data_IF_490178146348
#
_entry.id   IF_490178146348
#
_cell.length_a   1.000
_cell.length_b   1.000
_cell.length_c   1.000
_cell.angle_alpha   90.00
_cell.angle_beta   90.00
_cell.angle_gamma   90.00
#
_symmetry.space_group_name_H-M   'P 1'
#
loop_
_entity.id
_entity.type
_entity.pdbx_description
1 polymer ?
#
# COMPACT_ATOMS: atom_id res chain seq x y z
N UNK A 1 -17.00 -0.10 2.29
CA UNK A 1 -16.50 -0.47 0.38
C UNK A 1 -15.23 -1.55 1.29
N UNK A 2 -14.78 -2.63 0.28
CA UNK A 2 -14.16 -3.52 0.74
C UNK A 2 -12.96 -3.31 0.36
N UNK A 3 -12.23 -3.01 -0.29
CA UNK A 3 -11.15 -1.83 -0.43
C UNK A 3 -10.39 -1.23 1.42
N UNK A 4 -11.43 -0.55 1.43
CA UNK A 4 -11.03 0.30 2.60
C UNK A 4 -11.23 -0.57 3.89
N UNK A 5 -12.18 -1.19 4.27
CA UNK A 5 -12.23 -2.60 5.19
C UNK A 5 -10.68 -3.74 5.01
N UNK A 6 -10.20 -3.42 3.84
CA UNK A 6 -8.89 -4.34 3.59
C UNK A 6 -7.57 -3.55 4.28
N UNK A 7 -7.80 -2.23 3.45
CA UNK A 7 -6.49 -1.80 4.06
C UNK A 7 -6.50 -1.32 5.30
N UNK A 8 -7.43 -0.92 5.88
CA UNK A 8 -7.66 -0.57 7.80
C UNK A 8 -7.49 -1.49 8.39
N UNK A 9 -7.37 -3.13 7.81
CA UNK A 9 -7.31 -4.40 8.44
C UNK A 9 -5.51 -4.50 8.40
N UNK A 10 -5.35 -4.33 6.92
CA UNK A 10 -3.82 -4.64 7.07
C UNK A 10 -2.64 -3.43 7.63
N UNK A 11 -3.78 -2.38 8.03
CA UNK A 11 -2.56 -1.06 8.50
C UNK A 11 -2.85 -1.20 10.39
N UNK A 12 -3.99 -1.82 10.76
CA UNK A 12 -4.91 -1.99 11.92
C UNK A 12 -5.14 -0.12 12.10
N UNK A 13 -5.68 0.47 11.69
CA UNK A 13 -5.41 2.08 11.35
C UNK A 13 -7.65 2.21 11.08
N UNK A 14 -8.20 2.94 12.15
CA UNK A 14 -9.49 3.17 11.68
C UNK A 14 -10.23 4.01 10.89
N UNK A 15 -9.20 4.67 10.18
CA UNK A 15 -9.26 5.58 9.22
C UNK A 15 -8.95 5.54 8.01
N UNK A 16 -9.31 5.71 6.55
CA UNK A 16 -8.92 5.13 5.52
C UNK A 16 -7.69 6.08 5.23
N UNK A 17 -7.58 7.72 5.31
CA UNK A 17 -6.57 8.08 4.86
C UNK A 17 -5.17 7.36 5.54
N UNK A 18 -5.12 7.63 7.05
CA UNK A 18 -4.42 6.62 8.18
C UNK A 18 -4.00 5.80 7.74
N UNK A 19 -4.76 5.01 7.18
CA UNK A 19 -4.52 3.49 6.53
C UNK A 19 -3.49 3.71 5.38
N UNK A 20 -3.94 4.96 4.17
CA UNK A 20 -3.28 5.09 3.11
C UNK A 20 -1.53 5.26 3.31
N UNK A 21 -1.63 5.96 4.08
CA UNK A 21 -0.50 6.94 4.64
C UNK A 21 0.27 5.63 5.38
N UNK A 22 -0.14 4.55 6.02
CA UNK A 22 0.55 3.88 6.81
C UNK A 22 1.28 2.85 6.08
N UNK A 23 0.83 2.87 4.56
CA UNK A 23 1.04 1.67 3.82
C UNK A 23 2.38 2.16 2.71
N UNK A 24 2.01 3.55 2.22
CA UNK A 24 3.25 4.21 1.82
C UNK A 24 4.16 4.29 2.85
N UNK A 25 4.35 4.63 4.30
CA UNK A 25 5.01 4.31 5.30
C UNK A 25 5.72 2.72 4.93
N UNK A 26 5.17 1.99 4.76
CA UNK A 26 5.36 0.56 4.77
C UNK A 26 6.07 0.19 3.55
N UNK A 27 6.14 1.08 2.32
CA UNK A 27 6.56 1.25 1.31
C UNK A 27 5.95 0.62 0.02
N UNK A 28 4.28 0.59 0.79
CA UNK A 28 3.80 0.48 -0.77
C UNK A 28 3.91 1.60 -1.85
N UNK A 29 4.13 1.36 -3.33
CA UNK A 29 4.13 2.13 -4.50
C UNK A 29 3.23 2.95 -4.46
N UNK A 30 3.15 4.69 -4.41
CA UNK A 30 2.40 5.90 -4.44
C UNK A 30 1.14 5.52 -5.50
N UNK A 31 1.64 4.58 -6.64
CA UNK A 31 0.85 4.12 -8.16
C UNK A 31 -0.59 3.04 -7.30
N UNK A 32 0.41 2.57 -6.66
CA UNK A 32 -1.01 1.23 -5.74
C UNK A 32 -1.91 2.26 -4.60
N UNK A 33 -1.16 3.14 -4.13
CA UNK A 33 -2.28 3.69 -2.80
C UNK A 33 -3.40 4.69 -3.54
N UNK A 34 -2.51 5.71 -4.55
CA UNK A 34 -3.43 6.38 -5.56
C UNK A 34 -4.44 5.78 -6.57
N UNK A 35 -4.34 4.59 -6.97
CA UNK A 35 -5.20 3.55 -7.36
C UNK A 35 -6.26 3.18 -6.23
N UNK A 36 -5.83 3.03 -5.08
CA UNK A 36 -7.01 2.19 -4.12
C UNK A 36 -7.54 3.89 -3.88
N UNK A 37 -7.25 4.90 -4.03
CA UNK A 37 -8.47 5.77 -3.36
C UNK A 37 -9.66 5.87 -4.47
N UNK A 38 -8.94 6.20 -5.59
CA UNK A 38 -9.67 5.90 -7.16
C UNK A 38 -10.90 5.21 -6.62
N UNK A 39 -10.34 3.89 -6.38
CA UNK A 39 -11.48 2.83 -6.81
C UNK A 39 -12.93 3.25 -5.47
N UNK A 40 -11.98 3.89 -4.44
CA UNK A 40 -12.49 4.00 -2.85
C UNK A 40 -13.87 5.07 -3.23
N UNK A 41 -13.17 5.90 -4.24
CA UNK A 41 -14.24 7.34 -4.53
C UNK A 41 -15.39 6.88 -5.57
N UNK A 42 -15.14 6.12 -6.11
CA UNK A 42 -16.03 5.53 -7.68
C UNK A 42 -16.93 4.34 -6.72
N UNK A 43 -16.72 3.74 -6.02
CA UNK A 43 -17.19 2.74 -4.91
C UNK A 43 -18.12 3.37 -4.34
N UNK A 44 -17.87 4.64 -3.67
CA UNK A 44 -18.87 5.08 -2.57
C UNK A 44 -19.16 6.32 -3.03
N UNK A 45 -19.29 6.78 -4.46
CA UNK A 45 -20.00 7.78 -5.34
C UNK A 45 -21.34 7.13 -6.10
N UNK A 46 -20.85 6.02 -6.10
CA UNK A 46 -22.18 4.90 -7.00
C UNK A 46 -23.24 4.50 -6.01
N UNK A 47 -22.56 4.47 -4.90
CA UNK A 47 -23.07 3.55 -3.56
C UNK A 47 -24.20 4.55 -3.02
N UNK A 48 -23.70 6.20 -2.73
CA UNK A 48 -24.46 7.64 -2.43
C UNK A 48 -25.65 8.06 -3.31
N UNK A 49 -25.09 7.60 -4.37
CA UNK A 49 -26.59 8.10 -5.31
C UNK A 49 -27.93 7.01 -5.56
N UNK A 50 -27.61 6.15 -4.73
CA UNK A 50 -28.93 5.07 -4.25
C UNK A 50 -29.21 4.00 -5.68
N UNK A 51 -27.71 4.36 -6.12
CA UNK A 51 -28.17 3.52 -7.84
C UNK A 51 -26.90 2.29 -7.44
N UNK A 52 -27.26 1.24 -6.98
CA UNK A 52 -27.12 -0.18 -7.29
C UNK A 52 -27.44 -0.64 -8.45
N UNK A 53 -26.68 0.07 -10.09
CA UNK A 53 -27.59 -0.46 -10.82
C UNK A 53 -26.02 0.89 -12.03
N UNK A 54 -25.06 -0.11 -11.97
CA UNK A 54 -24.61 -1.45 -13.68
C UNK A 54 -24.79 -2.49 -12.79
N UNK A 55 -24.73 -3.59 -13.88
CA UNK A 55 -24.33 -4.72 -13.51
C UNK A 55 -23.01 -4.76 -12.72
N UNK A 56 -23.09 -5.29 -12.37
CA UNK A 56 -21.06 -5.46 -11.84
C UNK A 56 -20.92 -6.34 -13.16
N UNK A 57 -19.78 -5.48 -13.69
CA UNK A 57 -19.49 -5.92 -14.67
C UNK A 57 -17.70 -6.53 -14.63
N UNK A 58 -18.08 -7.84 -15.69
CA UNK A 58 -16.89 -8.60 -14.91
C UNK A 58 -15.50 -7.71 -14.67
N UNK A 59 -15.22 -6.59 -15.85
CA UNK A 59 -13.93 -6.25 -16.15
C UNK A 59 -13.65 -5.37 -14.32
N UNK A 60 -14.72 -4.38 -13.69
CA UNK A 60 -14.77 -3.62 -12.78
C UNK A 60 -14.36 -4.82 -11.88
N UNK A 61 -14.99 -5.91 -11.59
CA UNK A 61 -14.41 -6.80 -10.70
C UNK A 61 -13.73 -7.42 -10.94
N UNK A 62 -12.85 -7.58 -11.92
CA UNK A 62 -11.25 -8.24 -12.52
C UNK A 62 -10.12 -7.50 -11.87
N UNK A 63 -10.61 -5.54 -12.25
CA UNK A 63 -9.60 -4.27 -11.74
C UNK A 63 -9.89 -4.50 -10.39
N UNK A 64 -10.61 -4.72 -9.65
CA UNK A 64 -10.92 -4.50 -8.10
C UNK A 64 -10.15 -6.07 -6.96
N UNK A 65 -10.26 -7.07 -8.04
CA UNK A 65 -9.31 -8.52 -7.35
C UNK A 65 -7.59 -7.80 -7.67
N UNK A 66 -7.56 -7.32 -9.11
CA UNK A 66 -6.35 -7.26 -9.38
C UNK A 66 -5.67 -6.47 -8.08
N UNK A 67 -6.32 -5.05 -8.01
CA UNK A 67 -5.87 -3.84 -6.85
C UNK A 67 -5.63 -4.89 -5.05
N UNK A 68 -6.76 -6.01 -4.74
CA UNK A 68 -6.53 -6.36 -3.91
C UNK A 68 -5.18 -7.26 -3.45
N UNK A 69 -5.25 -8.41 -4.71
CA UNK A 69 -4.03 -8.89 -4.99
C UNK A 69 -2.41 -8.45 -5.13
N UNK A 70 -2.63 -7.28 -5.32
CA UNK A 70 -1.57 -6.52 -5.88
C UNK A 70 -0.79 -5.70 -4.32
N UNK A 71 -2.18 -5.62 -3.73
CA UNK A 71 -1.69 -5.22 -2.05
C UNK A 71 -1.28 -6.33 -0.92
N UNK A 72 -2.33 -7.76 -1.48
CA UNK A 72 -1.57 -8.70 -0.82
C UNK A 72 0.13 -8.70 -0.59
N UNK A 73 -0.16 -9.01 -1.83
CA UNK A 73 1.30 -9.59 -3.03
C UNK A 73 2.47 -8.77 -2.19
N UNK A 74 2.07 -7.35 -2.28
CA UNK A 74 3.14 -6.66 -1.90
C UNK A 74 3.54 -6.05 -0.21
N UNK A 75 2.43 -5.85 0.34
CA UNK A 75 2.18 -5.82 1.99
C UNK A 75 2.41 -7.23 3.25
N UNK A 76 2.29 -8.28 2.32
CA UNK A 76 1.96 -9.72 2.95
C UNK A 76 3.48 -9.95 2.64
N UNK A 77 3.45 -10.86 1.32
CA UNK A 77 4.30 -11.92 0.28
C UNK A 77 5.66 -11.04 0.12
N UNK A 78 5.68 -10.35 -0.40
CA UNK A 78 6.78 -9.47 -0.31
C UNK A 78 7.47 -8.99 0.18
N UNK A 79 6.74 -8.81 1.74
CA UNK A 79 7.70 -8.25 3.11
C UNK A 79 7.91 -9.51 3.91
N UNK A 80 7.35 -10.91 3.86
CA UNK A 80 7.70 -11.79 4.31
C UNK A 80 9.28 -12.40 3.49
N UNK A 81 9.08 -12.42 2.08
CA UNK A 81 10.30 -12.60 1.59
C UNK A 81 11.38 -11.96 1.84
N UNK A 82 11.40 -10.59 1.95
CA UNK A 82 12.05 -9.76 1.63
C UNK A 82 12.92 -9.82 3.45
N UNK A 83 12.34 -10.14 4.54
CA UNK A 83 13.05 -10.49 5.88
C UNK A 83 13.59 -11.65 5.46
N UNK A 84 12.94 -12.55 5.23
CA UNK A 84 13.76 -14.29 4.97
C UNK A 84 14.86 -13.68 4.24
N UNK A 85 15.08 -13.02 2.75
CA UNK A 85 16.02 -12.73 2.79
C UNK A 85 17.27 -12.22 3.38
N UNK A 86 16.76 -10.91 3.97
CA UNK A 86 17.56 -10.34 4.79
C UNK A 86 17.98 -11.13 6.14
N UNK A 87 17.54 -11.88 6.54
CA UNK A 87 17.82 -12.88 7.61
C UNK A 87 18.97 -13.86 7.26
N UNK A 88 18.93 -14.29 5.55
CA UNK A 88 19.68 -15.14 4.64
C UNK A 88 20.94 -14.21 4.88
N UNK A 89 21.45 -13.58 4.41
CA UNK A 89 22.44 -12.63 4.06
C UNK A 89 23.03 -12.28 5.21
N UNK A 90 22.60 -11.79 6.44
CA UNK A 90 23.28 -11.35 7.45
C UNK A 90 22.57 -10.25 7.73
N UNK A 91 21.14 -10.30 9.03
CA UNK A 91 20.81 -8.83 9.42
C UNK A 91 21.03 -7.75 9.61
N UNK A 92 22.49 -8.12 10.19
CA UNK A 92 23.50 -7.06 10.99
C UNK A 92 24.03 -6.23 10.24
N UNK A 93 24.08 -6.68 9.06
CA UNK A 93 25.31 -6.23 7.85
C UNK A 93 24.47 -5.53 7.37
N UNK A 94 23.65 -5.84 6.73
CA UNK A 94 22.46 -5.14 6.27
C UNK A 94 21.89 -3.54 6.84
N UNK A 95 21.84 -3.82 7.51
CA UNK A 95 21.21 -2.98 8.98
C UNK A 95 22.57 -1.83 9.04
N UNK A 96 23.59 -2.40 9.17
CA UNK A 96 25.04 -1.05 8.98
C UNK A 96 24.66 -0.73 7.78
N UNK A 97 24.54 -1.15 6.57
CA UNK A 97 24.77 -0.56 5.29
C UNK A 97 23.97 0.45 5.17
N UNK A 98 21.80 -0.02 5.65
CA UNK A 98 20.61 0.97 5.42
C UNK A 98 21.25 1.86 6.50
N UNK A 99 21.21 2.06 7.54
CA UNK A 99 21.54 3.14 8.04
C UNK A 99 23.03 4.32 7.72
N UNK A 100 24.14 3.71 6.79
CA UNK A 100 24.59 4.31 6.42
C UNK A 100 24.28 5.00 4.94
N UNK A 101 22.95 4.46 4.32
CA UNK A 101 22.73 4.89 3.59
C UNK A 101 21.94 6.21 3.79
N UNK A 102 20.75 5.82 4.53
CA UNK A 102 19.94 6.51 5.49
C UNK A 102 20.25 7.87 6.09
N UNK A 103 21.37 7.82 6.45
CA UNK A 103 22.52 9.10 7.35
C UNK A 103 22.40 10.11 5.70
N UNK A 104 23.29 9.45 5.06
CA UNK A 104 23.29 10.08 3.40
C UNK A 104 22.68 11.00 2.92
N UNK A 105 21.78 10.11 2.70
CA UNK A 105 19.84 11.00 2.28
C UNK A 105 19.57 12.30 3.11
N UNK A 106 19.55 11.97 4.90
CA UNK A 106 19.17 13.27 5.28
C UNK A 106 19.81 14.15 5.41
N UNK A 107 21.83 13.80 4.84
CA UNK A 107 22.60 15.00 5.16
C UNK A 107 22.01 15.65 3.62
N UNK A 108 22.28 14.85 2.83
CA UNK A 108 21.73 15.67 1.41
C UNK A 108 20.72 16.42 1.22
N UNK A 109 19.30 16.26 1.96
CA UNK A 109 17.86 17.11 2.07
C UNK A 109 18.48 18.55 2.68
N UNK A 110 19.13 18.27 3.96
CA UNK A 110 19.84 19.88 4.93
C UNK A 110 20.31 20.35 3.99
N UNK A 111 21.19 20.03 2.98
CA UNK A 111 22.06 21.02 2.46
C UNK A 111 21.74 21.02 0.46
N UNK A 112 19.84 20.80 0.64
CA UNK A 112 19.55 21.43 -1.09
C UNK A 112 18.90 22.63 -0.58
N UNK A 113 19.02 23.43 -1.34
CA UNK A 113 18.95 25.27 -1.05
C UNK A 113 17.43 25.28 -1.28
#
# INVERSE_FOLDING_TARGET
>A
MCIEGLCKSVTKKDNFNDAVHELELRGVPKQITVAMDVVRLTGNEVLHAGQLYGQDDAATVATLFRLANLIVQWAITDQNSLQELVMSIGPERFAAIDETRKKKEATAFQKAP
#
